data_IF_978006600781
#
_entry.id   IF_978006600781
#
_cell.length_a   1.000
_cell.length_b   1.000
_cell.length_c   1.000
_cell.angle_alpha   90.00
_cell.angle_beta   90.00
_cell.angle_gamma   90.00
#
_symmetry.space_group_name_H-M   'P 1'
#
loop_
_entity.id
_entity.type
_entity.pdbx_description
1 polymer ?
#
# COMPACT_ATOMS: atom_id res chain seq x y z
N UNK A 1 1.27 -17.29 16.37
CA UNK A 1 0.52 -17.73 16.87
C UNK A 1 0.88 -17.24 18.03
N UNK A 2 0.27 -16.66 19.20
CA UNK A 2 1.07 -15.80 19.85
C UNK A 2 0.20 -15.68 21.08
N UNK A 3 -1.26 -16.78 21.21
CA UNK A 3 -1.88 -16.96 22.69
C UNK A 3 -2.92 -15.82 22.86
N UNK A 4 -2.88 -14.81 21.59
CA UNK A 4 -4.09 -13.71 21.92
C UNK A 4 -4.99 -13.81 22.06
N UNK A 5 -5.54 -15.43 21.41
CA UNK A 5 -7.18 -15.57 21.10
C UNK A 5 -7.06 -17.19 21.18
N UNK A 6 -8.08 -17.55 22.23
CA UNK A 6 -7.50 -19.06 22.38
C UNK A 6 -8.56 -19.93 21.32
N UNK A 7 -9.32 -19.45 20.19
CA UNK A 7 -9.66 -20.12 18.92
C UNK A 7 -9.14 -20.12 18.01
N UNK A 8 -8.96 -20.65 17.36
CA UNK A 8 -8.19 -20.43 15.66
C UNK A 8 -9.24 -19.79 14.77
N UNK A 9 -8.14 -18.93 13.79
CA UNK A 9 -9.06 -17.94 13.21
C UNK A 9 -10.20 -18.34 12.17
N UNK A 10 -10.37 -19.79 12.16
CA UNK A 10 -11.46 -20.58 11.17
C UNK A 10 -12.69 -20.55 11.95
N UNK A 11 -12.81 -20.44 13.29
CA UNK A 11 -13.71 -21.13 14.11
C UNK A 11 -15.05 -19.74 14.54
N UNK A 12 -13.45 -18.72 14.36
CA UNK A 12 -14.31 -17.42 15.02
C UNK A 12 -14.71 -16.34 13.85
N UNK A 13 -16.24 -15.82 14.02
CA UNK A 13 -16.52 -14.75 12.76
C UNK A 13 -15.75 -13.90 12.70
N UNK A 14 -15.55 -13.38 14.06
CA UNK A 14 -14.63 -12.34 14.06
C UNK A 14 -13.61 -11.57 13.23
N UNK A 15 -12.87 -12.73 13.50
CA UNK A 15 -11.18 -12.77 13.12
C UNK A 15 -10.92 -13.33 11.62
N UNK A 16 -11.98 -13.42 11.09
CA UNK A 16 -12.38 -14.97 9.66
C UNK A 16 -11.52 -13.88 8.91
N UNK A 17 -10.65 -14.39 7.94
CA UNK A 17 -9.94 -13.84 7.02
C UNK A 17 -11.25 -13.64 5.78
N UNK A 18 -11.40 -12.77 4.53
CA UNK A 18 -12.03 -12.76 3.45
C UNK A 18 -13.31 -12.30 3.41
N UNK A 19 -13.76 -11.83 4.71
CA UNK A 19 -15.17 -10.85 4.50
C UNK A 19 -14.74 -9.57 4.51
N UNK A 20 -14.07 -8.71 4.51
CA UNK A 20 -13.91 -7.30 4.31
C UNK A 20 -13.56 -7.02 2.38
N UNK A 21 -14.22 -5.79 2.20
CA UNK A 21 -14.18 -5.90 0.57
C UNK A 21 -12.82 -5.58 0.42
N UNK A 22 -12.24 -5.11 0.96
CA UNK A 22 -10.62 -4.45 0.85
C UNK A 22 -9.99 -5.43 1.55
N UNK A 23 -9.95 -6.51 2.42
CA UNK A 23 -8.89 -7.29 2.62
C UNK A 23 -8.04 -7.91 1.14
N UNK A 24 -7.03 -8.33 1.75
CA UNK A 24 -6.19 -8.81 0.55
C UNK A 24 -7.08 -10.55 0.03
N UNK A 25 -6.92 -10.92 -1.23
CA UNK A 25 -7.18 -12.19 -1.07
C UNK A 25 -6.33 -13.26 -0.57
N UNK A 26 -5.26 -12.91 -0.48
CA UNK A 26 -4.21 -13.76 0.30
C UNK A 26 -3.03 -13.46 1.01
N UNK A 27 -2.46 -14.17 1.90
CA UNK A 27 -1.13 -13.21 2.65
C UNK A 27 -0.55 -12.63 2.04
N UNK A 28 0.66 -11.47 1.83
CA UNK A 28 1.65 -10.86 1.68
C UNK A 28 2.84 -11.02 2.60
N UNK A 29 3.36 -11.92 1.88
CA UNK A 29 4.99 -11.79 3.08
C UNK A 29 5.95 -10.83 2.89
N UNK A 30 6.54 -10.78 3.69
CA UNK A 30 8.49 -9.38 3.68
C UNK A 30 8.57 -10.10 2.83
N UNK A 31 8.60 -9.35 1.78
CA UNK A 31 9.43 -8.59 0.27
C UNK A 31 10.69 -8.15 0.25
N UNK A 32 11.14 -7.74 2.03
CA UNK A 32 12.63 -7.02 1.61
C UNK A 32 13.49 -8.36 0.66
N UNK A 33 14.66 -7.24 0.32
CA UNK A 33 15.78 -8.10 -0.66
C UNK A 33 15.13 -8.39 -1.87
N UNK A 34 14.37 -8.07 -2.22
CA UNK A 34 13.29 -8.69 -3.21
C UNK A 34 12.70 -7.23 -4.25
N UNK A 35 12.55 -7.23 -5.55
CA UNK A 35 12.35 -6.31 -6.46
C UNK A 35 10.68 -6.03 -5.90
N UNK A 36 10.14 -6.72 -5.07
CA UNK A 36 8.93 -6.35 -4.53
C UNK A 36 9.19 -5.92 -3.36
N UNK A 37 10.13 -5.28 -2.55
CA UNK A 37 10.35 -3.98 -1.64
C UNK A 37 9.18 -3.06 -1.24
N UNK A 38 9.16 -2.69 -0.52
CA UNK A 38 8.70 -1.73 0.05
C UNK A 38 9.51 -0.45 -0.16
N UNK A 39 9.07 0.80 -1.23
CA UNK A 39 9.20 2.00 -1.64
C UNK A 39 9.05 2.76 -1.07
N UNK A 40 9.46 3.53 -0.08
CA UNK A 40 8.90 4.75 0.46
C UNK A 40 8.97 6.32 -0.49
N UNK A 41 7.86 6.98 -0.65
CA UNK A 41 7.65 8.38 -1.35
C UNK A 41 7.31 9.44 -1.01
N UNK A 42 7.28 10.15 -1.31
CA UNK A 42 6.78 11.63 -0.91
C UNK A 42 4.98 11.19 -1.71
N UNK A 43 3.77 11.52 -1.09
CA UNK A 43 2.83 10.95 -1.09
C UNK A 43 2.14 12.45 -1.40
N UNK A 44 2.86 13.39 -0.91
CA UNK A 44 2.16 14.98 -1.52
C UNK A 44 2.89 14.99 -2.81
N UNK A 45 2.43 16.23 -3.37
CA UNK A 45 2.35 17.26 -4.75
C UNK A 45 3.41 18.29 -4.48
N UNK A 46 4.20 19.18 -5.27
CA UNK A 46 4.88 20.31 -4.89
C UNK A 46 3.91 20.87 -4.35
N UNK A 47 4.25 22.29 -3.28
CA UNK A 47 3.30 23.05 -3.17
C UNK A 47 3.39 24.00 -3.43
N UNK A 48 4.27 24.64 -4.44
CA UNK A 48 4.76 25.77 -5.26
C UNK A 48 5.08 25.12 -7.19
N UNK A 49 4.40 25.72 -7.31
CA UNK A 49 4.17 25.77 -9.05
C UNK A 49 5.19 26.37 -9.78
N UNK A 50 6.29 25.42 -10.33
CA UNK A 50 7.12 26.68 -11.47
C UNK A 50 6.20 26.62 -13.01
N UNK A 51 6.95 27.71 -13.38
CA UNK A 51 6.53 28.09 -14.93
C UNK A 51 7.02 27.29 -15.35
N UNK A 52 5.73 26.89 -16.54
CA UNK A 52 6.51 26.20 -18.13
C UNK A 52 7.16 27.06 -19.15
N UNK A 53 8.11 27.21 -19.54
CA UNK A 53 8.60 27.94 -20.54
C UNK A 53 7.70 27.46 -21.78
N UNK A 54 7.11 28.42 -22.53
CA UNK A 54 6.70 28.72 -23.80
C UNK A 54 7.27 29.35 -24.94
N UNK A 55 8.28 28.30 -25.66
CA UNK A 55 9.13 28.76 -26.46
C UNK A 55 8.07 29.12 -28.14
N UNK A 56 8.89 30.49 -28.58
CA UNK A 56 7.60 31.18 -29.94
C UNK A 56 9.12 31.27 -30.60
N UNK A 57 8.80 31.55 -32.00
CA UNK A 57 9.93 31.61 -32.81
C UNK A 57 9.63 33.41 -33.20
N UNK A 58 10.89 33.94 -33.13
CA UNK A 58 10.73 35.38 -33.67
C UNK A 58 10.13 35.81 -35.15
N UNK A 59 9.54 36.77 -35.33
CA UNK A 59 8.44 36.91 -36.61
C UNK A 59 10.20 37.52 -37.44
#
# INVERSE_FOLDING_TARGET
>A
MSYMIDKPPAEDPLIRAGLRKFEKPHPIPNYTATRGAFVTYNTTKPKVRTWEPKAIARQ
#
